data_IF_207546062170
#
_entry.id   IF_207546062170
#
_cell.length_a   1.000
_cell.length_b   1.000
_cell.length_c   1.000
_cell.angle_alpha   90.00
_cell.angle_beta   90.00
_cell.angle_gamma   90.00
#
_symmetry.space_group_name_H-M   'P 1'
#
loop_
_entity.id
_entity.type
_entity.pdbx_description
1 polymer ?
#
# COMPACT_ATOMS: atom_id res chain seq x y z
N UNK A 1 -23.86 16.55 -20.12
CA UNK A 1 -24.65 14.84 -19.94
C UNK A 1 -23.76 14.15 -18.77
N UNK A 2 -22.69 14.85 -18.75
CA UNK A 2 -21.88 14.03 -17.75
C UNK A 2 -21.86 14.27 -16.43
N UNK A 3 -22.43 15.84 -16.23
CA UNK A 3 -23.33 16.09 -15.07
C UNK A 3 -23.76 15.49 -14.45
N UNK A 4 -24.54 15.14 -15.45
CA UNK A 4 -26.04 14.24 -14.63
C UNK A 4 -25.83 12.95 -14.03
N UNK A 5 -25.20 12.21 -14.97
CA UNK A 5 -24.61 11.06 -14.55
C UNK A 5 -23.41 11.35 -13.23
N UNK A 6 -23.02 12.39 -13.07
CA UNK A 6 -21.75 12.45 -12.10
C UNK A 6 -23.06 12.06 -10.71
N UNK A 7 -23.71 13.19 -11.22
CA UNK A 7 -24.83 13.45 -9.90
C UNK A 7 -25.67 12.10 -9.67
N UNK A 8 -26.15 11.68 -10.62
CA UNK A 8 -26.70 9.68 -10.57
C UNK A 8 -25.88 9.26 -9.42
N UNK A 9 -24.67 8.85 -9.73
CA UNK A 9 -23.57 8.26 -9.18
C UNK A 9 -23.55 8.59 -7.70
N UNK A 10 -23.77 9.71 -7.49
CA UNK A 10 -24.10 10.43 -6.31
C UNK A 10 -24.84 10.17 -5.42
N UNK A 11 -26.10 10.44 -5.80
CA UNK A 11 -27.59 9.77 -5.63
C UNK A 11 -27.23 8.27 -5.19
N UNK A 12 -26.62 7.46 -5.89
CA UNK A 12 -26.99 5.81 -5.75
C UNK A 12 -26.13 5.66 -4.91
N UNK A 13 -24.93 6.58 -4.48
CA UNK A 13 -23.63 6.36 -3.60
C UNK A 13 -24.31 6.97 -2.12
N UNK A 14 -24.97 7.95 -2.12
CA UNK A 14 -25.67 8.47 -0.89
C UNK A 14 -27.39 7.47 -0.35
N UNK A 15 -27.47 6.43 -1.42
CA UNK A 15 -28.62 5.49 -0.91
C UNK A 15 -28.04 4.34 -0.58
N UNK A 16 -27.23 3.73 -1.13
CA UNK A 16 -26.28 2.60 -0.70
C UNK A 16 -25.55 2.92 0.50
N UNK A 17 -24.89 4.19 1.01
CA UNK A 17 -24.66 4.46 2.10
C UNK A 17 -25.36 4.26 3.63
N UNK A 18 -26.84 4.96 3.08
CA UNK A 18 -27.63 4.81 4.17
C UNK A 18 -28.37 3.96 4.09
N UNK A 19 -28.50 2.99 3.20
CA UNK A 19 -28.74 1.61 3.40
C UNK A 19 -27.83 0.71 4.24
N UNK A 20 -26.28 1.02 4.24
CA UNK A 20 -25.64 0.13 5.02
C UNK A 20 -25.48 1.00 6.37
N UNK A 21 -25.80 2.48 6.97
CA UNK A 21 -26.18 2.86 8.34
C UNK A 21 -27.70 2.27 8.88
N UNK A 22 -28.51 2.02 7.83
CA UNK A 22 -29.71 1.31 8.10
C UNK A 22 -29.33 0.02 8.37
N UNK A 23 -29.01 -0.65 7.84
CA UNK A 23 -28.32 -2.05 8.69
C UNK A 23 -27.94 -2.45 9.70
N UNK A 24 -26.83 -1.38 9.43
CA UNK A 24 -25.86 -1.30 11.35
C UNK A 24 -27.04 -1.01 12.28
N UNK A 25 -27.74 -0.01 12.19
CA UNK A 25 -28.30 0.53 13.11
C UNK A 25 -29.48 -0.33 13.33
N UNK A 26 -30.12 -0.68 12.52
CA UNK A 26 -31.09 -2.37 12.77
C UNK A 26 -30.18 -3.82 13.48
N UNK A 27 -29.03 -3.89 13.20
CA UNK A 27 -28.15 -4.82 13.46
C UNK A 27 -28.23 -4.51 15.11
N UNK A 28 -27.43 -2.82 15.68
CA UNK A 28 -27.22 -2.58 16.57
C UNK A 28 -28.58 -2.91 17.74
N UNK A 29 -29.55 -2.63 16.95
CA UNK A 29 -30.90 -2.64 17.81
C UNK A 29 -31.14 -3.85 18.03
N UNK A 30 -30.79 -4.85 17.29
CA UNK A 30 -31.59 -6.48 17.50
C UNK A 30 -30.37 -7.03 18.76
N UNK A 31 -29.08 -6.76 18.50
CA UNK A 31 -28.05 -7.00 19.83
C UNK A 31 -28.73 -6.39 21.23
N UNK A 32 -29.26 -5.35 20.90
CA UNK A 32 -29.71 -4.57 22.63
C UNK A 32 -30.92 -5.29 22.56
N UNK A 33 -31.57 -5.88 21.73
CA UNK A 33 -32.74 -5.95 21.90
C UNK A 33 -32.60 -8.06 22.94
N UNK A 34 -31.90 -8.78 22.33
CA UNK A 34 -31.04 -9.86 22.58
C UNK A 34 -30.89 -9.43 24.40
N UNK A 35 -29.53 -9.08 24.57
CA UNK A 35 -29.45 -8.03 25.72
C UNK A 35 -29.96 -7.89 26.56
N UNK A 36 -30.92 -7.28 26.01
CA UNK A 36 -32.12 -6.69 26.74
C UNK A 36 -32.89 -8.08 27.69
N UNK A 37 -33.59 -8.99 26.68
CA UNK A 37 -34.25 -9.93 26.75
C UNK A 37 -33.62 -10.95 27.79
N UNK A 38 -31.95 -11.10 27.62
CA UNK A 38 -31.35 -12.49 28.22
C UNK A 38 -31.39 -11.47 29.60
N UNK A 39 -31.47 -10.29 29.87
CA UNK A 39 -31.17 -9.73 31.45
C UNK A 39 -32.50 -9.62 32.00
N UNK A 40 -33.42 -9.33 31.49
CA UNK A 40 -34.82 -9.49 31.90
C UNK A 40 -35.48 -10.57 33.01
N UNK A 41 -34.75 -11.24 32.57
CA UNK A 41 -35.08 -12.78 33.64
C UNK A 41 -34.33 -12.93 34.90
N UNK A 42 -33.22 -11.75 34.91
CA UNK A 42 -32.16 -11.97 36.16
C UNK A 42 -32.80 -10.86 36.92
N UNK A 43 -34.04 -9.79 37.09
CA UNK A 43 -34.36 -9.17 38.21
C UNK A 43 -34.08 -7.65 37.66
N UNK A 44 -32.52 -7.30 37.40
CA UNK A 44 -32.00 -6.87 37.43
C UNK A 44 -32.46 -5.67 35.96
N UNK A 45 -32.99 -4.75 36.18
CA UNK A 45 -33.50 -3.44 35.28
C UNK A 45 -32.66 -2.62 34.59
N UNK A 46 -32.24 -2.62 33.38
CA UNK A 46 -30.93 -2.15 33.00
C UNK A 46 -31.14 -0.92 33.03
N UNK A 47 -29.93 -0.12 33.04
CA UNK A 47 -30.17 1.81 33.47
C UNK A 47 -30.48 2.04 32.29
N UNK A 48 -31.45 2.83 31.94
CA UNK A 48 -32.09 3.68 30.68
C UNK A 48 -30.91 4.87 30.57
N UNK A 49 -30.59 4.41 29.27
CA UNK A 49 -29.23 5.12 29.36
C UNK A 49 -29.80 6.46 28.44
N UNK A 50 -29.27 7.89 28.42
CA UNK A 50 -29.70 8.89 27.28
C UNK A 50 -29.72 8.45 26.18
N UNK A 51 -29.07 7.87 25.80
CA UNK A 51 -28.98 7.10 24.19
C UNK A 51 -30.72 6.04 24.12
N UNK A 52 -31.13 5.77 24.72
CA UNK A 52 -32.34 4.95 24.77
C UNK A 52 -33.51 6.21 24.88
N UNK A 53 -33.41 7.46 25.25
CA UNK A 53 -34.47 8.24 25.45
C UNK A 53 -34.57 9.12 24.42
N UNK A 54 -32.91 9.12 23.39
CA UNK A 54 -33.29 9.56 22.10
C UNK A 54 -33.87 8.64 20.77
N UNK A 55 -33.52 7.46 20.99
CA UNK A 55 -34.19 6.69 20.21
C UNK A 55 -35.27 5.92 20.37
N UNK A 56 -35.69 5.95 21.37
CA UNK A 56 -37.20 5.40 21.89
C UNK A 56 -38.28 6.26 21.79
N UNK A 57 -38.15 7.64 22.19
CA UNK A 57 -39.48 8.72 22.49
C UNK A 57 -39.23 9.09 20.78
N UNK A 58 -40.85 9.02 20.42
CA UNK A 58 -41.00 8.90 18.78
C UNK A 58 -40.74 10.21 18.43
N UNK A 59 -40.96 11.38 19.15
CA UNK A 59 -40.74 12.62 18.77
C UNK A 59 -38.77 13.01 18.59
N UNK A 60 -38.48 12.22 19.52
CA UNK A 60 -37.14 12.79 19.73
C UNK A 60 -36.30 11.66 18.81
N UNK A 61 -36.94 10.79 18.08
CA UNK A 61 -36.15 9.78 17.47
C UNK A 61 -36.22 10.65 16.04
N UNK A 62 -37.73 11.20 15.73
CA UNK A 62 -37.96 11.64 14.31
C UNK A 62 -37.22 12.98 14.40
N UNK A 63 -37.05 14.02 14.92
CA UNK A 63 -35.70 15.13 14.93
C UNK A 63 -34.55 15.02 14.83
N UNK A 64 -34.27 14.02 15.55
CA UNK A 64 -33.00 13.25 15.68
C UNK A 64 -32.40 12.57 13.68
N UNK A 65 -33.44 11.24 13.78
CA UNK A 65 -33.04 11.06 12.21
C UNK A 65 -33.31 12.21 11.15
N UNK A 66 -34.17 13.42 11.10
CA UNK A 66 -34.26 14.13 10.16
C UNK A 66 -33.16 15.23 10.37
N UNK A 67 -32.84 15.02 11.59
CA UNK A 67 -31.16 16.58 11.68
C UNK A 67 -29.75 14.99 11.16
N UNK A 68 -29.98 13.85 11.44
CA UNK A 68 -28.64 12.66 11.01
C UNK A 68 -28.84 12.82 9.59
N UNK A 69 -30.30 12.50 8.59
CA UNK A 69 -30.40 12.93 7.24
C UNK A 69 -29.40 13.90 6.86
N UNK A 70 -29.97 15.02 7.21
CA UNK A 70 -29.98 16.80 6.92
C UNK A 70 -28.01 16.73 6.90
N UNK A 71 -27.56 16.43 7.74
CA UNK A 71 -26.20 16.28 7.68
C UNK A 71 -25.59 15.46 7.27
N UNK A 72 -25.76 14.19 7.10
CA UNK A 72 -25.58 13.32 5.71
C UNK A 72 -25.37 13.34 4.72
N UNK A 73 -26.56 13.98 4.36
CA UNK A 73 -26.72 15.25 2.82
C UNK A 73 -25.96 16.20 2.86
N UNK A 74 -25.47 17.31 3.81
CA UNK A 74 -24.66 17.76 3.68
C UNK A 74 -23.35 17.85 3.38
N UNK A 75 -22.65 16.47 4.20
CA UNK A 75 -21.54 15.72 4.55
C UNK A 75 -21.03 15.42 2.83
N UNK A 76 -21.95 14.87 1.83
CA UNK A 76 -21.99 13.98 0.90
C UNK A 76 -21.59 15.24 0.04
N UNK A 77 -22.58 16.27 -0.40
CA UNK A 77 -22.51 17.10 -1.15
C UNK A 77 -21.60 17.97 -1.20
N UNK A 78 -20.88 18.53 0.17
CA UNK A 78 -19.56 19.41 0.82
C UNK A 78 -18.32 18.83 0.13
N UNK A 79 -18.61 17.21 -0.09
CA UNK A 79 -17.32 16.34 0.27
C UNK A 79 -17.29 16.09 -2.28
N UNK A 80 -18.32 16.19 -2.30
CA UNK A 80 -18.17 16.18 -3.74
C UNK A 80 -17.98 17.35 -4.28
N UNK A 81 -18.29 18.49 -3.92
CA UNK A 81 -18.14 19.74 -4.64
C UNK A 81 -16.90 20.46 -4.57
N UNK A 82 -16.06 20.09 -2.96
CA UNK A 82 -14.69 19.53 -2.44
C UNK A 82 -14.08 19.04 -3.59
N UNK A 83 -14.43 17.97 -3.96
CA UNK A 83 -13.71 16.84 -5.48
C UNK A 83 -13.86 17.47 -6.55
N UNK A 84 -14.81 17.83 -7.19
CA UNK A 84 -15.09 18.85 -8.13
C UNK A 84 -14.56 20.14 -8.26
N UNK A 85 -14.16 20.69 -7.09
CA UNK A 85 -13.37 22.06 -7.17
C UNK A 85 -11.75 22.05 -7.52
N UNK A 86 -11.56 20.58 -6.80
CA UNK A 86 -10.31 20.04 -6.94
C UNK A 86 -10.18 19.42 -8.45
N UNK A 87 -10.53 19.03 -9.03
CA UNK A 87 -10.66 18.14 -10.06
C UNK A 87 -10.94 18.97 -11.48
N UNK A 88 -12.18 19.82 -11.44
CA UNK A 88 -12.79 20.43 -12.52
C UNK A 88 -12.08 21.75 -13.06
N UNK A 89 -11.06 22.09 -12.73
CA UNK A 89 -9.74 23.58 -12.66
C UNK A 89 -10.00 23.13 -14.48
N UNK A 90 -9.78 24.70 -14.76
CA UNK A 90 -9.28 24.88 -16.02
C UNK A 90 -8.25 24.47 -16.92
N UNK A 91 -7.49 23.99 -15.90
CA UNK A 91 -5.98 23.60 -16.38
C UNK A 91 -5.65 22.17 -16.32
N UNK A 92 -6.80 21.43 -15.97
CA UNK A 92 -7.24 19.66 -15.95
C UNK A 92 -7.55 19.18 -16.76
N UNK A 93 -6.86 18.38 -17.36
CA UNK A 93 -7.27 17.70 -18.85
C UNK A 93 -8.74 16.30 -18.52
N UNK A 94 -9.36 15.80 -19.81
CA UNK A 94 -10.16 15.01 -19.82
C UNK A 94 -11.62 15.19 -18.90
N UNK A 95 -12.33 16.23 -18.82
CA UNK A 95 -13.58 17.16 -17.94
C UNK A 95 -14.24 15.90 -18.24
N UNK A 96 -14.68 15.37 -18.51
CA UNK A 96 -15.75 14.66 -19.19
C UNK A 96 -15.80 13.04 -18.41
N UNK A 97 -14.35 12.72 -18.56
CA UNK A 97 -13.98 11.73 -17.64
C UNK A 97 -14.13 12.01 -15.83
N UNK A 98 -13.37 12.98 -15.72
CA UNK A 98 -13.22 13.77 -14.78
C UNK A 98 -14.27 14.09 -13.58
N UNK A 99 -16.16 13.94 -14.43
CA UNK A 99 -17.11 13.86 -14.02
C UNK A 99 -17.50 12.72 -13.00
N UNK A 100 -16.83 11.69 -13.31
CA UNK A 100 -17.09 10.32 -13.25
C UNK A 100 -15.90 10.04 -12.09
N UNK A 101 -14.58 10.53 -12.37
CA UNK A 101 -13.22 10.32 -11.10
C UNK A 101 -14.08 11.12 -9.92
N UNK A 102 -14.75 11.96 -9.83
CA UNK A 102 -15.26 13.05 -8.89
C UNK A 102 -16.49 12.64 -8.17
N UNK A 103 -17.81 11.71 -8.87
CA UNK A 103 -18.60 10.87 -8.22
C UNK A 103 -17.71 9.66 -7.71
N UNK A 104 -16.90 8.76 -8.22
CA UNK A 104 -15.71 7.77 -7.52
C UNK A 104 -15.11 8.09 -6.32
N UNK A 105 -14.67 9.87 -5.99
CA UNK A 105 -14.18 9.88 -5.09
C UNK A 105 -14.95 9.56 -3.82
N UNK A 106 -15.87 10.49 -3.55
CA UNK A 106 -17.15 10.12 -2.99
C UNK A 106 -17.23 8.64 -2.48
N UNK A 107 -17.77 7.92 -3.31
CA UNK A 107 -17.64 5.95 -2.92
C UNK A 107 -16.19 6.16 -2.26
N UNK A 108 -15.65 6.42 -3.30
CA UNK A 108 -13.59 5.37 -2.19
C UNK A 108 -13.72 6.39 -0.67
N UNK A 109 -14.35 7.16 -0.83
CA UNK A 109 -13.90 7.87 0.60
C UNK A 109 -15.14 7.14 1.68
N UNK A 110 -15.98 6.55 1.35
CA UNK A 110 -16.68 5.83 2.20
C UNK A 110 -16.31 4.13 2.38
N UNK A 111 -15.89 3.49 0.96
CA UNK A 111 -15.65 2.47 0.58
C UNK A 111 -14.50 2.17 1.55
N UNK A 112 -13.36 3.40 2.02
CA UNK A 112 -11.88 2.94 2.19
C UNK A 112 -12.24 3.96 3.72
N UNK A 113 -13.59 4.55 4.03
CA UNK A 113 -13.72 4.63 5.97
C UNK A 113 -14.38 3.02 6.15
N UNK A 114 -14.88 2.18 5.72
CA UNK A 114 -15.57 1.25 5.89
C UNK A 114 -14.27 -0.26 5.63
N UNK A 115 -13.01 0.10 4.63
CA UNK A 115 -12.17 -1.02 4.77
C UNK A 115 -11.37 -0.68 5.75
N UNK A 116 -11.48 -0.26 7.02
CA UNK A 116 -10.82 0.83 8.13
C UNK A 116 -11.11 -0.63 9.35
N UNK A 117 -12.09 -0.81 9.12
CA UNK A 117 -12.54 -1.75 9.66
C UNK A 117 -12.61 -3.57 9.39
N UNK A 118 -13.54 -3.40 8.42
CA UNK A 118 -13.81 -4.81 7.56
C UNK A 118 -12.67 -4.83 6.18
N UNK A 119 -12.69 -6.50 5.87
CA UNK A 119 -11.62 -6.88 4.72
C UNK A 119 -12.44 -6.03 3.47
N UNK A 120 -11.61 -6.16 2.53
CA UNK A 120 -11.72 -5.27 0.86
C UNK A 120 -12.77 -5.94 0.38
N UNK A 121 -12.46 -7.58 0.33
CA UNK A 121 -13.03 -8.59 0.22
C UNK A 121 -14.46 -9.02 0.36
N UNK A 122 -14.69 -8.93 1.57
CA UNK A 122 -16.02 -8.97 2.09
C UNK A 122 -17.24 -8.81 1.46
N UNK A 123 -17.81 -9.96 1.33
CA UNK A 123 -19.39 -9.93 0.61
C UNK A 123 -19.92 -8.67 0.66
N UNK A 124 -19.94 -8.37 2.19
CA UNK A 124 -21.22 -7.04 2.43
C UNK A 124 -20.45 -6.14 1.72
N UNK A 125 -19.27 -5.63 1.35
CA UNK A 125 -18.93 -4.36 0.39
C UNK A 125 -19.23 -4.44 -0.74
N UNK A 126 -19.71 -6.05 -1.67
CA UNK A 126 -19.81 -6.00 -2.85
C UNK A 126 -20.34 -5.18 -3.78
N UNK A 127 -21.71 -4.71 -2.84
CA UNK A 127 -22.27 -3.49 -3.74
C UNK A 127 -21.85 -2.09 -4.30
N UNK A 128 -20.60 -1.75 -3.37
CA UNK A 128 -20.12 -0.52 -3.41
C UNK A 128 -18.96 -1.05 -4.01
N UNK A 129 -18.55 -2.04 -4.19
CA UNK A 129 -17.23 -2.93 -5.28
C UNK A 129 -17.73 -2.21 -6.33
N UNK A 130 -18.97 -3.20 -7.06
CA UNK A 130 -19.58 -3.18 -8.45
C UNK A 130 -19.89 -2.09 -8.59
N UNK A 131 -20.42 -0.91 -7.75
CA UNK A 131 -21.08 0.74 -8.14
C UNK A 131 -19.48 1.32 -8.52
N UNK A 132 -18.29 0.80 -8.12
CA UNK A 132 -17.06 1.75 -8.24
C UNK A 132 -16.31 0.83 -9.66
N UNK A 133 -16.25 -0.13 -9.27
CA UNK A 133 -16.11 -0.60 -10.94
C UNK A 133 -17.01 -0.24 -11.77
N UNK A 134 -18.22 -0.32 -12.01
CA UNK A 134 -18.71 0.89 -12.79
C UNK A 134 -18.60 2.34 -12.97
N UNK A 135 -18.61 2.80 -12.08
CA UNK A 135 -17.93 4.03 -12.15
C UNK A 135 -16.70 4.49 -12.97
N UNK A 136 -16.01 3.55 -12.56
CA UNK A 136 -14.56 3.32 -13.30
C UNK A 136 -14.30 3.13 -14.73
N UNK A 137 -15.39 2.15 -15.06
CA UNK A 137 -15.40 1.46 -16.42
C UNK A 137 -15.82 2.59 -17.27
N UNK A 138 -16.92 2.98 -16.91
CA UNK A 138 -17.55 4.00 -17.49
C UNK A 138 -16.93 5.58 -17.88
N UNK A 139 -16.19 6.08 -16.92
CA UNK A 139 -15.00 7.41 -17.02
C UNK A 139 -13.66 7.15 -17.48
N UNK A 140 -13.36 5.96 -17.47
CA UNK A 140 -12.16 5.51 -18.25
C UNK A 140 -12.14 5.30 -19.95
N UNK A 141 -13.14 4.95 -19.72
CA UNK A 141 -13.88 4.97 -21.73
C UNK A 141 -14.00 6.02 -22.19
N UNK A 142 -13.77 7.40 -21.40
CA UNK A 142 -13.70 8.76 -22.08
C UNK A 142 -12.16 9.25 -22.07
N UNK A 143 -10.91 8.74 -21.22
CA UNK A 143 -9.91 8.71 -21.37
C UNK A 143 -9.00 7.94 -22.72
N UNK A 144 -8.02 8.71 -23.50
CA UNK A 144 -7.28 8.13 -24.16
C UNK A 144 -6.83 6.66 -23.68
N UNK A 145 -7.04 5.51 -24.59
CA UNK A 145 -6.61 4.26 -24.07
C UNK A 145 -5.08 4.38 -23.53
N UNK A 146 -3.97 5.33 -23.99
CA UNK A 146 -2.80 5.17 -23.69
C UNK A 146 -2.41 6.54 -22.63
N UNK A 147 -3.66 6.66 -21.65
CA UNK A 147 -3.14 7.84 -20.73
C UNK A 147 -2.79 7.36 -19.43
N UNK A 148 -2.13 7.69 -18.43
CA UNK A 148 -1.49 7.15 -17.42
C UNK A 148 -2.39 7.34 -16.29
N UNK A 149 -3.51 8.43 -16.62
CA UNK A 149 -4.45 8.31 -15.43
C UNK A 149 -5.30 7.14 -15.27
N UNK A 150 -5.91 6.39 -15.86
CA UNK A 150 -6.45 4.86 -15.80
C UNK A 150 -6.42 4.53 -14.81
N UNK A 151 -4.72 4.09 -14.57
CA UNK A 151 -3.96 3.66 -13.95
C UNK A 151 -3.59 4.02 -12.54
N UNK A 152 -3.59 5.49 -12.21
CA UNK A 152 -3.88 6.05 -11.28
C UNK A 152 -5.24 5.86 -10.29
N UNK A 153 -6.47 5.81 -11.08
CA UNK A 153 -7.50 5.56 -10.69
C UNK A 153 -7.53 4.26 -10.11
N UNK A 154 -7.20 3.02 -10.82
CA UNK A 154 -7.16 1.66 -10.46
C UNK A 154 -6.41 1.76 -8.96
N UNK A 155 -5.19 2.21 -8.80
CA UNK A 155 -4.46 2.40 -7.80
C UNK A 155 -5.01 3.14 -6.42
N UNK A 156 -6.05 4.22 -6.88
CA UNK A 156 -6.44 4.94 -5.84
C UNK A 156 -8.08 4.28 -5.55
N UNK A 157 -9.10 3.64 -6.17
CA UNK A 157 -9.91 2.93 -5.81
C UNK A 157 -9.75 1.20 -5.51
N UNK A 158 -9.14 0.75 -6.11
CA UNK A 158 -8.67 -0.92 -5.73
C UNK A 158 -7.55 -1.17 -5.12
N UNK A 159 -6.73 -0.86 -5.55
CA UNK A 159 -5.09 -1.45 -4.95
C UNK A 159 -4.70 -0.82 -3.60
N UNK A 160 -5.37 0.67 -3.21
CA UNK A 160 -4.67 1.28 -2.06
C UNK A 160 -5.51 0.71 -0.83
N UNK A 161 -6.76 0.02 -0.34
CA UNK A 161 -7.35 -0.49 0.21
C UNK A 161 -6.45 -1.62 0.74
N UNK A 162 -5.64 -2.31 0.08
CA UNK A 162 -4.80 -3.43 0.72
C UNK A 162 -3.55 -2.50 0.71
N UNK A 163 -3.16 -1.64 0.09
CA UNK A 163 -1.55 -1.32 0.20
C UNK A 163 -1.65 -0.86 1.94
N UNK A 164 -2.79 -0.01 2.20
CA UNK A 164 -2.50 1.20 3.25
C UNK A 164 -2.41 0.00 4.39
N UNK A 165 -3.04 -1.01 4.68
CA UNK A 165 -3.29 -2.22 5.89
C UNK A 165 -2.38 -2.94 5.42
N UNK A 166 -1.49 -3.04 4.27
CA UNK A 166 -0.79 -4.69 4.03
C UNK A 166 -1.44 -5.45 4.03
N UNK A 167 -2.55 -5.83 3.76
CA UNK A 167 -3.50 -6.68 3.75
C UNK A 167 -3.48 -7.41 2.47
N UNK A 168 -3.84 -9.00 3.05
CA UNK A 168 -3.42 -9.78 1.00
C UNK A 168 -5.61 -9.70 1.19
N UNK A 169 -5.58 -10.70 -0.26
CA UNK A 169 -7.08 -11.07 -0.12
C UNK A 169 -7.48 -11.83 0.71
N UNK A 170 -8.77 -11.98 0.82
CA UNK A 170 -9.39 -12.69 1.69
C UNK A 170 -9.18 -14.14 1.85
N UNK A 171 -8.79 -15.04 0.89
CA UNK A 171 -8.13 -15.79 0.95
C UNK A 171 -6.30 -16.37 0.22
N UNK A 172 -5.75 -15.28 0.91
CA UNK A 172 -4.64 -15.47 0.65
C UNK A 172 -4.02 -15.52 1.85
N UNK A 173 -2.82 -16.16 1.87
CA UNK A 173 -2.21 -16.62 3.57
C UNK A 173 -0.30 -16.17 2.68
N UNK A 174 -0.02 -15.66 3.72
CA UNK A 174 1.80 -15.52 3.44
C UNK A 174 2.22 -16.73 3.39
N UNK A 175 1.76 -18.14 3.70
CA UNK A 175 2.55 -18.99 3.03
C UNK A 175 1.70 -20.34 2.12
N UNK A 176 0.96 -19.71 1.69
CA UNK A 176 0.03 -20.25 0.21
C UNK A 176 -0.30 -19.66 -1.08
N UNK A 177 -0.31 -20.31 -1.76
CA UNK A 177 -0.62 -19.97 -3.39
C UNK A 177 -2.32 -19.50 -3.27
N UNK A 178 -2.90 -18.32 -3.69
CA UNK A 178 -3.89 -17.90 -4.01
C UNK A 178 -4.29 -16.82 -5.23
N UNK A 179 -5.06 -17.55 -6.10
CA UNK A 179 -5.41 -16.96 -7.38
C UNK A 179 -5.87 -15.66 -7.28
N UNK A 180 -6.45 -15.03 -6.22
CA UNK A 180 -7.26 -14.05 -6.22
C UNK A 180 -5.75 -13.32 -5.84
N UNK A 181 -4.85 -13.39 -5.11
CA UNK A 181 -3.76 -12.57 -4.78
C UNK A 181 -3.02 -12.80 -5.69
N UNK A 182 -2.68 -13.81 -6.62
CA UNK A 182 -1.69 -13.60 -8.17
C UNK A 182 -2.97 -12.29 -8.89
N UNK A 183 -4.02 -12.66 -8.85
CA UNK A 183 -4.84 -11.38 -9.64
C UNK A 183 -4.55 -10.36 -9.20
N UNK A 184 -4.27 -9.67 -7.71
CA UNK A 184 -4.19 -8.73 -6.93
C UNK A 184 -2.73 -8.01 -7.71
N UNK A 185 -1.85 -8.51 -7.46
CA UNK A 185 -0.38 -8.70 -7.75
C UNK A 185 -0.23 -8.27 -9.44
N UNK A 186 -1.07 -8.79 -9.96
CA UNK A 186 -0.87 -8.65 -11.49
C UNK A 186 -1.44 -7.05 -11.61
N UNK A 187 -2.80 -6.82 -11.06
CA UNK A 187 -3.44 -4.93 -11.28
C UNK A 187 -2.45 -4.49 -10.30
N UNK A 188 -1.58 -4.43 -9.83
CA UNK A 188 -0.59 -4.12 -8.75
C UNK A 188 0.54 -3.58 -10.07
N UNK A 189 0.86 -4.87 -10.74
CA UNK A 189 2.03 -4.88 -12.04
C UNK A 189 1.63 -3.80 -13.00
N UNK A 190 0.56 -4.20 -13.64
CA UNK A 190 -0.43 -3.21 -14.90
C UNK A 190 -0.16 -1.87 -14.15
N UNK A 191 -0.71 -1.58 -12.80
CA UNK A 191 -0.68 0.15 -12.13
C UNK A 191 0.82 0.42 -12.23
N UNK A 192 1.77 -0.30 -11.97
CA UNK A 192 3.19 0.31 -11.84
C UNK A 192 3.15 0.67 -13.08
N UNK A 193 3.38 -0.33 -13.96
CA UNK A 193 3.68 -0.40 -15.55
C UNK A 193 2.92 0.96 -16.28
N UNK A 194 1.91 0.88 -15.91
CA UNK A 194 1.20 2.27 -16.59
C UNK A 194 1.23 3.19 -16.37
N UNK A 195 1.62 3.43 -14.57
CA UNK A 195 1.57 4.67 -14.22
C UNK A 195 3.20 5.36 -14.55
N UNK A 196 4.14 4.56 -14.81
CA UNK A 196 5.55 4.75 -15.31
C UNK A 196 6.00 5.12 -16.21
N UNK A 197 5.23 4.32 -17.49
CA UNK A 197 5.21 4.10 -19.33
C UNK A 197 4.33 5.24 -19.86
N UNK A 198 3.58 5.23 -19.26
CA UNK A 198 2.68 6.29 -20.10
C UNK A 198 1.88 7.44 -19.96
N UNK A 199 1.86 8.32 -21.25
CA UNK A 199 1.85 9.73 -21.04
C UNK A 199 0.41 10.32 -19.82
N UNK A 200 0.44 11.12 -19.48
CA UNK A 200 -0.32 12.10 -18.58
C UNK A 200 -0.49 13.19 -19.46
N UNK A 201 -2.21 13.23 -19.74
CA UNK A 201 -2.56 15.14 -19.79
C UNK A 201 -2.60 16.00 -19.08
N UNK A 202 -3.09 15.24 -18.07
CA UNK A 202 -3.06 15.79 -16.65
C UNK A 202 -2.19 16.11 -15.46
N UNK A 203 -1.38 17.15 -15.66
CA UNK A 203 -0.02 17.03 -14.42
C UNK A 203 -0.30 17.27 -13.21
N UNK A 204 -1.63 17.81 -12.64
CA UNK A 204 -2.15 17.47 -11.25
C UNK A 204 -2.26 15.91 -10.83
N UNK A 205 -2.85 15.21 -11.68
CA UNK A 205 -3.04 13.13 -11.33
C UNK A 205 -1.62 12.92 -11.22
N UNK A 206 -0.56 13.70 -12.66
CA UNK A 206 1.09 12.77 -12.54
C UNK A 206 1.27 13.20 -11.36
N UNK A 207 1.44 15.01 -10.83
CA UNK A 207 2.12 15.44 -10.19
C UNK A 207 1.79 14.94 -8.18
N UNK A 208 0.03 14.84 -8.07
CA UNK A 208 -0.25 14.54 -6.92
C UNK A 208 -0.82 13.33 -6.25
N UNK A 209 -1.27 12.61 -7.34
CA UNK A 209 -1.38 11.26 -7.29
C UNK A 209 -0.10 10.13 -7.27
N UNK A 210 0.40 9.98 -8.76
CA UNK A 210 1.70 9.08 -9.25
C UNK A 210 2.56 9.21 -8.58
N UNK A 211 3.52 10.52 -8.72
CA UNK A 211 4.30 10.70 -7.83
C UNK A 211 4.37 10.30 -6.42
N UNK A 212 3.37 10.66 -5.84
CA UNK A 212 2.93 10.29 -4.38
C UNK A 212 2.64 9.49 -4.05
N UNK A 213 1.95 8.23 -4.71
CA UNK A 213 1.51 6.81 -4.16
C UNK A 213 2.46 5.82 -4.90
N UNK A 214 2.96 6.31 -6.10
CA UNK A 214 3.83 5.44 -6.43
C UNK A 214 4.85 4.47 -5.59
N UNK A 215 5.58 4.96 -4.58
CA UNK A 215 6.44 4.61 -3.77
C UNK A 215 5.63 3.41 -3.25
N UNK A 216 4.36 3.56 -2.58
CA UNK A 216 3.65 2.42 -1.55
C UNK A 216 3.26 1.46 -2.34
N UNK A 217 2.87 1.61 -3.44
CA UNK A 217 2.21 0.58 -4.50
C UNK A 217 3.41 -0.56 -5.02
N UNK A 218 4.84 0.12 -5.29
CA UNK A 218 5.40 -0.52 -5.88
C UNK A 218 6.55 -1.47 -3.94
N UNK A 219 6.20 -0.62 -3.34
CA UNK A 219 6.53 -1.39 -1.64
C UNK A 219 5.35 -2.43 -1.77
N UNK A 220 4.38 -2.56 -1.74
CA UNK A 220 3.79 -3.70 -1.34
C UNK A 220 3.78 -5.05 -2.38
N UNK A 221 3.90 -4.81 -4.00
CA UNK A 221 4.06 -5.85 -4.67
C UNK A 221 5.15 -5.88 -4.32
N UNK A 222 6.40 -5.45 -3.98
CA UNK A 222 7.66 -6.43 -3.83
C UNK A 222 7.51 -6.62 -2.25
N UNK A 223 6.75 -6.69 -1.07
CA UNK A 223 6.48 -7.59 0.14
C UNK A 223 5.55 -8.73 -0.42
N UNK A 224 4.90 -8.66 -1.79
CA UNK A 224 3.98 -10.23 -2.02
C UNK A 224 4.14 -10.51 -3.54
N UNK A 225 5.25 -9.87 -3.97
CA UNK A 225 5.30 -10.77 -5.06
C UNK A 225 5.78 -12.45 -4.92
N UNK A 226 6.15 -12.77 -4.22
CA UNK A 226 6.17 -14.80 -4.16
C UNK A 226 5.13 -15.23 -3.53
N UNK A 227 3.98 -14.44 -3.86
CA UNK A 227 2.08 -14.97 -3.63
C UNK A 227 2.16 -15.71 -5.45
N UNK A 228 3.18 -15.22 -6.49
CA UNK A 228 2.87 -15.91 -7.65
C UNK A 228 3.11 -16.92 -7.87
N UNK A 229 3.65 -17.94 -7.05
CA UNK A 229 4.00 -18.97 -6.68
C UNK A 229 3.43 -20.03 -5.64
N UNK A 230 3.47 -21.32 -5.65
CA UNK A 230 2.60 -22.40 -4.48
C UNK A 230 3.42 -22.46 -3.19
N UNK A 231 4.45 -22.23 -3.05
CA UNK A 231 5.33 -22.38 -1.97
C UNK A 231 6.20 -21.11 -1.51
N UNK A 232 5.88 -20.55 -0.59
CA UNK A 232 6.64 -19.05 -0.49
C UNK A 232 8.37 -19.35 -0.14
N UNK A 233 8.54 -20.83 0.92
CA UNK A 233 9.71 -21.26 1.20
C UNK A 233 10.02 -22.26 -0.25
N UNK A 234 11.44 -21.33 -0.68
CA UNK A 234 11.79 -21.67 -1.74
C UNK A 234 10.93 -20.41 -3.03
N UNK A 235 10.27 -19.67 -2.99
CA UNK A 235 9.59 -18.81 -4.19
C UNK A 235 10.63 -18.03 -3.88
N UNK A 236 11.65 -17.36 -3.60
CA UNK A 236 12.70 -16.64 -3.64
C UNK A 236 13.58 -17.11 -5.07
N UNK A 237 14.19 -18.51 -4.47
CA UNK A 237 14.84 -19.18 -5.70
C UNK A 237 13.94 -19.33 -6.72
N UNK A 238 12.84 -19.82 -7.46
CA UNK A 238 11.93 -19.88 -8.23
C UNK A 238 11.99 -18.64 -9.00
N UNK A 239 11.65 -17.21 -8.35
CA UNK A 239 11.27 -15.74 -8.54
C UNK A 239 12.75 -15.51 -9.40
N UNK A 240 13.61 -15.94 -9.00
CA UNK A 240 15.05 -15.44 -9.33
C UNK A 240 15.34 -15.82 -9.88
N UNK A 241 14.97 -17.01 -10.71
CA UNK A 241 15.12 -18.15 -11.60
C UNK A 241 14.19 -17.72 -12.94
N UNK A 242 13.07 -16.82 -12.57
CA UNK A 242 11.68 -16.46 -13.90
C UNK A 242 12.01 -14.92 -14.19
N UNK A 243 12.44 -15.20 -15.72
CA UNK A 243 12.83 -13.77 -16.51
C UNK A 243 11.97 -12.66 -16.65
N UNK A 244 10.59 -13.41 -16.03
CA UNK A 244 9.34 -12.64 -15.84
C UNK A 244 9.88 -11.43 -15.17
N UNK A 245 9.93 -11.91 -13.49
CA UNK A 245 10.07 -11.52 -12.31
C UNK A 245 11.55 -10.62 -12.26
N UNK A 246 12.35 -11.08 -12.93
CA UNK A 246 13.77 -10.53 -12.94
C UNK A 246 13.49 -9.17 -13.54
N UNK A 247 13.20 -8.85 -15.09
CA UNK A 247 12.96 -7.90 -15.75
C UNK A 247 11.77 -7.23 -14.93
N UNK A 248 10.61 -7.34 -14.62
CA UNK A 248 9.47 -6.58 -13.47
C UNK A 248 10.55 -5.83 -12.43
N UNK A 249 11.42 -6.30 -11.84
CA UNK A 249 11.90 -5.86 -10.67
C UNK A 249 13.01 -5.21 -11.26
N UNK A 250 14.34 -5.56 -12.25
CA UNK A 250 14.66 -4.42 -12.97
C UNK A 250 14.17 -3.04 -13.48
N UNK A 251 13.15 -2.66 -13.83
CA UNK A 251 11.78 -2.42 -14.74
C UNK A 251 11.45 -1.31 -13.32
N UNK A 252 11.47 -2.04 -11.94
CA UNK A 252 10.63 -1.15 -10.81
C UNK A 252 12.35 -0.38 -10.10
N UNK A 253 13.09 -1.45 -10.20
CA UNK A 253 14.51 -0.61 -9.45
C UNK A 253 14.60 0.73 -10.21
N UNK A 254 14.52 0.73 -11.79
CA UNK A 254 14.66 1.91 -12.25
C UNK A 254 13.84 3.21 -12.20
N UNK A 255 12.78 2.51 -11.91
CA UNK A 255 11.06 3.69 -12.45
C UNK A 255 11.36 4.20 -10.79
N UNK A 256 12.11 3.47 -9.68
CA UNK A 256 12.03 4.44 -8.39
C UNK A 256 13.31 5.09 -8.56
N UNK A 257 14.39 4.94 -8.76
CA UNK A 257 15.42 5.91 -9.50
C UNK A 257 15.14 6.48 -9.67
N UNK A 258 14.16 6.77 -11.05
CA UNK A 258 13.77 7.76 -12.05
C UNK A 258 13.01 8.88 -10.87
N UNK A 259 12.09 8.44 -10.07
CA UNK A 259 11.12 8.73 -9.37
C UNK A 259 11.84 10.04 -8.16
N UNK A 260 13.15 10.01 -7.76
CA UNK A 260 13.81 10.91 -6.79
C UNK A 260 13.73 11.82 -8.01
N UNK A 261 14.62 11.97 -9.00
CA UNK A 261 14.61 13.34 -9.96
C UNK A 261 13.19 14.14 -10.31
N UNK A 262 12.49 13.06 -10.80
CA UNK A 262 10.82 13.37 -10.96
C UNK A 262 10.35 14.10 -9.87
N UNK A 263 10.92 14.04 -8.74
CA UNK A 263 10.59 14.79 -7.17
C UNK A 263 11.05 16.22 -7.10
N UNK A 264 12.23 16.28 -7.53
CA UNK A 264 13.10 17.08 -7.33
C UNK A 264 12.55 18.26 -8.72
N UNK A 265 12.50 17.94 -9.87
CA UNK A 265 11.88 18.33 -11.07
C UNK A 265 10.36 19.48 -10.29
N UNK A 266 9.22 18.65 -9.74
CA UNK A 266 8.34 19.00 -9.08
C UNK A 266 8.14 19.71 -7.77
N UNK A 267 7.85 20.88 -8.40
CA UNK A 267 7.68 21.91 -6.97
C UNK A 267 6.75 21.13 -5.49
N UNK A 268 5.77 21.54 -6.00
CA UNK A 268 4.44 20.42 -5.58
C UNK A 268 4.77 19.87 -4.71
N UNK A 269 5.57 18.49 -5.48
CA UNK A 269 6.01 17.31 -4.45
C UNK A 269 7.31 17.60 -3.28
N UNK A 270 7.99 18.72 -3.75
CA UNK A 270 9.08 18.95 -2.42
C UNK A 270 8.89 19.46 -1.45
N UNK A 271 7.49 20.25 -1.48
CA UNK A 271 6.71 20.29 -0.40
C UNK A 271 6.16 19.27 0.27
N UNK A 272 5.19 18.81 -0.50
CA UNK A 272 4.61 17.08 0.52
C UNK A 272 5.58 16.29 0.14
N UNK A 273 6.67 16.41 -0.03
CA UNK A 273 8.12 15.32 0.82
C UNK A 273 8.39 15.97 2.53
N UNK A 274 8.18 17.19 2.10
CA UNK A 274 8.71 17.99 3.61
C UNK A 274 7.42 17.37 4.69
N UNK A 275 6.15 17.48 3.99
CA UNK A 275 4.93 17.43 4.93
C UNK A 275 5.10 15.98 5.39
N UNK A 276 5.55 15.06 4.59
CA UNK A 276 5.37 13.48 4.63
C UNK A 276 6.34 13.00 4.07
N UNK A 277 7.23 12.74 5.00
CA UNK A 277 8.66 12.04 4.96
C UNK A 277 8.50 10.24 4.83
N UNK A 278 7.39 9.97 5.18
CA UNK A 278 7.01 8.32 5.01
C UNK A 278 6.55 8.25 3.23
N UNK A 279 6.63 9.15 2.19
CA UNK A 279 6.49 8.53 1.28
C UNK A 279 7.87 8.72 0.76
N UNK A 280 9.18 9.38 1.09
CA UNK A 280 10.33 9.14 0.75
C UNK A 280 10.85 7.75 1.24
N UNK A 281 10.80 7.46 2.71
CA UNK A 281 10.99 6.35 3.54
C UNK A 281 10.37 4.96 2.45
N UNK A 282 8.82 4.82 2.03
CA UNK A 282 8.39 4.00 1.24
C UNK A 282 9.29 3.79 -0.06
N UNK A 283 9.84 4.69 -0.68
CA UNK A 283 10.67 4.28 -1.97
C UNK A 283 11.81 3.65 -1.83
N UNK A 284 12.22 4.71 -0.31
CA UNK A 284 13.57 3.59 -0.19
C UNK A 284 13.62 2.32 0.04
N UNK A 285 12.59 1.96 0.80
CA UNK A 285 12.11 0.90 1.09
C UNK A 285 12.01 -0.36 -0.10
N UNK A 286 11.05 0.23 -1.04
CA UNK A 286 10.71 -0.42 -2.15
C UNK A 286 11.76 -0.63 -2.85
N UNK A 287 12.89 0.23 -3.09
CA UNK A 287 14.19 0.17 -3.81
C UNK A 287 15.29 -0.68 -3.21
N UNK A 288 15.81 -0.81 -1.61
CA UNK A 288 16.23 -1.68 -0.97
C UNK A 288 15.43 -3.31 -0.87
N UNK A 289 14.04 -3.09 -1.16
CA UNK A 289 14.22 -4.64 -1.34
C UNK A 289 14.18 -5.03 -3.13
N UNK A 290 13.33 -4.28 -3.84
CA UNK A 290 13.87 -4.51 -5.22
C UNK A 290 15.72 -4.96 -5.83
N UNK A 291 16.94 -4.16 -5.09
CA UNK A 291 17.95 -4.23 -4.99
C UNK A 291 18.45 -5.59 -3.94
N UNK A 292 17.94 -6.10 -3.05
CA UNK A 292 18.06 -7.06 -2.72
C UNK A 292 17.88 -8.46 -2.97
N UNK A 293 16.85 -8.21 -3.91
CA UNK A 293 16.10 -9.58 -4.57
C UNK A 293 17.35 -9.19 -6.24
N UNK A 294 17.42 -8.22 -6.60
CA UNK A 294 18.52 -8.65 -7.81
C UNK A 294 20.08 -8.95 -7.35
N UNK A 295 20.41 -8.59 -6.44
CA UNK A 295 21.55 -9.15 -5.66
C UNK A 295 21.28 -10.59 -5.64
N UNK A 296 20.19 -11.03 -4.93
CA UNK A 296 20.27 -12.73 -4.91
C UNK A 296 19.81 -13.18 -6.58
N UNK A 297 19.63 -12.75 -7.09
CA UNK A 297 19.61 -13.02 -8.20
C UNK A 297 20.71 -13.20 -9.12
N UNK A 298 21.53 -12.32 -8.77
CA UNK A 298 23.30 -12.53 -9.50
C UNK A 298 23.76 -13.43 -8.54
N UNK A 299 23.32 -13.23 -7.36
CA UNK A 299 24.21 -14.74 -6.19
C UNK A 299 23.98 -16.10 -7.21
N UNK A 300 23.04 -16.52 -7.38
CA UNK A 300 21.92 -17.64 -7.93
C UNK A 300 22.08 -18.31 -9.52
N UNK A 301 22.24 -17.33 -10.50
CA UNK A 301 22.53 -16.94 -11.35
C UNK A 301 24.41 -16.78 -11.91
N UNK A 302 25.26 -16.73 -10.15
CA UNK A 302 26.49 -17.17 -10.73
C UNK A 302 27.05 -16.02 -11.35
N UNK A 303 26.42 -14.85 -11.40
CA UNK A 303 26.64 -13.18 -11.72
C UNK A 303 26.81 -12.39 -11.08
N UNK A 304 27.22 -12.36 -9.56
CA UNK A 304 27.63 -12.02 -8.37
C UNK A 304 29.21 -11.32 -8.73
N UNK A 305 29.06 -9.93 -8.43
CA UNK A 305 30.75 -9.11 -8.39
C UNK A 305 30.11 -7.99 -7.59
N UNK A 306 31.59 -7.60 -7.16
CA UNK A 306 31.13 -6.37 -6.17
C UNK A 306 31.60 -4.97 -6.97
N UNK A 307 32.02 -4.97 -8.45
CA UNK A 307 31.44 -3.88 -8.86
C UNK A 307 30.27 -3.78 -9.86
N UNK A 308 29.10 -5.03 -9.70
CA UNK A 308 28.23 -4.65 -10.14
C UNK A 308 27.24 -3.49 -9.58
N UNK A 309 26.35 -2.95 -10.96
CA UNK A 309 25.99 -1.27 -10.88
C UNK A 309 24.83 -1.87 -9.66
N UNK A 310 24.32 -2.77 -9.39
CA UNK A 310 22.90 -3.32 -7.99
C UNK A 310 23.74 -3.30 -6.94
N UNK A 311 24.86 -3.95 -6.77
CA UNK A 311 25.53 -3.50 -5.23
C UNK A 311 26.25 -2.29 -5.00
N UNK A 312 26.74 -1.36 -5.98
CA UNK A 312 26.91 -0.05 -5.79
C UNK A 312 25.89 0.74 -5.64
N UNK A 313 24.73 0.69 -6.00
CA UNK A 313 23.05 1.25 -6.23
C UNK A 313 22.71 0.59 -4.65
N UNK A 314 22.75 -0.56 -4.30
CA UNK A 314 22.55 -0.81 -2.81
C UNK A 314 22.94 -0.10 -1.74
N UNK A 315 24.18 -0.40 -1.64
CA UNK A 315 25.73 0.59 -1.09
C UNK A 315 25.03 1.48 -0.77
N UNK A 316 24.80 2.92 -2.06
CA UNK A 316 24.31 3.92 -2.22
C UNK A 316 23.48 4.18 -1.70
N UNK A 317 21.92 3.37 -1.78
CA UNK A 317 20.60 3.59 -0.99
C UNK A 317 20.71 3.13 0.15
N UNK A 318 21.43 2.22 0.62
CA UNK A 318 21.34 1.79 2.14
C UNK A 318 21.96 2.95 2.84
N UNK A 319 23.20 3.51 2.68
CA UNK A 319 24.02 5.00 3.23
C UNK A 319 22.60 6.23 3.37
N UNK A 320 21.95 6.50 1.82
CA UNK A 320 20.93 7.55 2.16
C UNK A 320 19.93 7.06 2.90
N UNK A 321 19.13 6.10 3.06
CA UNK A 321 17.96 5.48 4.08
C UNK A 321 18.38 6.05 5.78
N UNK A 322 19.95 5.23 5.81
CA UNK A 322 20.02 5.31 7.65
C UNK A 322 20.60 7.06 7.58
N UNK A 323 21.18 7.67 6.91
CA UNK A 323 21.65 9.33 6.87
C UNK A 323 22.42 9.10 7.48
N UNK A 324 23.12 10.63 7.62
CA UNK A 324 24.13 10.93 8.87
C UNK A 324 23.18 12.60 9.67
N UNK A 325 23.84 12.91 10.52
CA UNK A 325 24.13 14.14 11.14
C UNK A 325 23.81 15.32 9.93
N UNK A 326 24.79 15.07 9.48
CA UNK A 326 25.38 16.13 8.03
C UNK A 326 24.24 16.20 6.89
N UNK A 327 23.80 14.86 6.43
CA UNK A 327 23.02 14.51 5.49
C UNK A 327 21.72 13.43 5.94
N UNK A 328 20.79 14.30 6.80
CA UNK A 328 19.86 13.71 7.07
C UNK A 328 18.78 12.88 6.51
N UNK A 329 18.87 11.55 7.01
CA UNK A 329 17.35 10.52 5.36
C UNK A 329 16.12 10.95 5.38
N UNK A 330 15.28 10.89 4.64
CA UNK A 330 13.58 10.54 4.94
C UNK A 330 12.90 9.94 6.21
N UNK A 331 14.24 8.83 6.43
CA UNK A 331 13.69 8.29 7.82
C UNK A 331 14.33 8.92 8.80
N UNK A 332 15.33 9.86 9.28
CA UNK A 332 15.37 10.63 10.17
C UNK A 332 14.68 11.99 10.35
N UNK A 333 13.67 12.28 9.09
CA UNK A 333 12.76 13.58 9.12
C UNK A 333 11.44 12.65 9.38
N UNK A 334 11.21 11.40 10.19
CA UNK A 334 9.97 11.01 10.71
C UNK A 334 10.08 11.24 12.21
N UNK A 335 9.09 12.29 12.86
CA UNK A 335 8.66 12.52 13.94
C UNK A 335 8.96 11.21 15.04
N UNK A 336 8.20 10.54 14.73
CA UNK A 336 8.12 9.25 15.51
C UNK A 336 9.29 8.72 15.85
N UNK A 337 9.79 8.20 16.94
CA UNK A 337 11.04 7.12 17.14
C UNK A 337 10.59 5.66 17.20
N UNK A 338 9.60 5.75 17.59
CA UNK A 338 9.12 4.15 17.44
C UNK A 338 9.03 3.91 16.32
N UNK A 339 8.27 4.64 15.18
CA UNK A 339 8.09 3.97 13.60
C UNK A 339 9.28 4.07 13.17
N UNK A 340 10.53 4.89 13.35
CA UNK A 340 11.69 5.41 12.52
C UNK A 340 12.23 4.07 13.25
N UNK A 341 12.43 3.70 14.34
CA UNK A 341 13.15 2.23 14.98
C UNK A 341 12.51 1.18 13.81
N UNK A 342 10.91 0.85 13.80
CA UNK A 342 10.17 0.03 13.12
C UNK A 342 10.82 0.30 11.70
N UNK A 343 11.03 0.86 11.12
CA UNK A 343 11.40 1.35 9.13
C UNK A 343 12.99 0.44 9.48
N UNK A 344 13.75 1.37 10.57
CA UNK A 344 15.00 0.97 10.47
C UNK A 344 14.79 -0.48 10.30
N UNK A 345 14.85 -1.21 11.55
CA UNK A 345 14.89 -2.54 11.87
C UNK A 345 14.20 -3.63 10.44
N UNK A 346 13.02 -3.08 10.25
CA UNK A 346 12.47 -3.84 8.89
C UNK A 346 13.14 -3.96 7.65
N UNK A 347 14.49 -3.22 7.65
CA UNK A 347 15.45 -2.97 6.34
C UNK A 347 16.36 -2.87 6.55
N UNK A 348 17.06 -2.52 8.05
CA UNK A 348 18.55 -2.47 7.75
C UNK A 348 18.97 -3.78 8.77
N UNK A 349 18.01 -4.28 9.58
CA UNK A 349 17.95 -5.21 10.46
C UNK A 349 17.20 -6.48 10.39
N UNK A 350 16.69 -6.38 9.48
CA UNK A 350 15.78 -7.60 8.57
C UNK A 350 16.91 -8.97 8.47
N UNK A 351 17.26 -10.08 8.48
CA UNK A 351 17.46 -11.10 8.32
C UNK A 351 18.23 -10.75 6.94
N UNK A 352 17.58 -10.96 5.56
CA UNK A 352 18.51 -10.67 4.53
C UNK A 352 19.02 -9.32 4.38
N UNK A 353 18.98 -8.34 5.09
CA UNK A 353 19.65 -7.39 4.56
C UNK A 353 20.72 -7.35 5.69
N UNK A 354 20.54 -8.09 7.04
CA UNK A 354 21.90 -8.80 7.91
C UNK A 354 23.15 -9.79 6.68
N UNK A 355 22.15 -10.32 5.70
CA UNK A 355 23.50 -11.51 5.09
C UNK A 355 23.83 -10.32 4.23
N UNK A 356 23.66 -9.59 3.66
CA UNK A 356 24.19 -8.16 2.63
C UNK A 356 25.25 -7.53 3.37
N UNK A 357 24.50 -7.17 5.10
CA UNK A 357 25.83 -6.92 5.89
C UNK A 357 27.28 -7.33 6.28
N UNK A 358 26.94 -8.72 6.47
CA UNK A 358 27.91 -9.47 6.81
C UNK A 358 28.83 -10.15 5.51
N UNK A 359 28.24 -10.34 4.41
CA UNK A 359 28.49 -10.30 2.83
C UNK A 359 29.43 -9.56 2.27
N UNK A 360 29.08 -8.18 2.23
CA UNK A 360 30.04 -7.24 1.57
C UNK A 360 31.38 -6.98 1.95
N UNK A 361 31.34 -6.71 3.70
CA UNK A 361 32.82 -6.52 4.12
C UNK A 361 33.31 -8.06 3.69
N UNK A 362 33.41 -8.66 3.79
CA UNK A 362 34.09 -10.24 3.68
C UNK A 362 34.53 -10.30 2.19
N UNK A 363 33.40 -10.15 1.22
CA UNK A 363 34.03 -10.36 -0.03
C UNK A 363 34.28 -8.89 -0.99
N UNK A 364 33.71 -7.94 -0.84
CA UNK A 364 33.83 -7.13 -1.33
C UNK A 364 34.76 -5.68 -0.39
N UNK A 365 35.02 -5.74 0.59
CA UNK A 365 35.94 -4.59 1.48
C UNK A 365 34.91 -3.88 1.95
N UNK A 366 33.38 -3.85 1.53
CA UNK A 366 32.52 -2.38 1.70
C UNK A 366 31.73 -2.50 2.89
N UNK A 367 31.85 -1.74 3.90
CA UNK A 367 30.94 -1.63 5.27
C UNK A 367 29.64 -1.10 4.69
N UNK A 368 28.52 -1.24 5.17
CA UNK A 368 27.24 -0.83 5.23
C UNK A 368 26.53 -0.88 6.71
N UNK A 369 25.45 0.25 6.66
CA UNK A 369 25.24 0.16 8.40
C UNK A 369 24.26 -0.51 8.19
N UNK A 370 23.80 -1.09 9.70
CA UNK A 370 23.01 -2.18 10.34
C UNK A 370 23.82 -3.00 11.16
N UNK A 371 23.37 -4.05 11.88
CA UNK A 371 23.93 -4.88 12.93
C UNK A 371 23.97 -5.80 12.39
N UNK A 372 25.59 -6.79 12.63
CA UNK A 372 25.77 -8.10 12.22
C UNK A 372 24.79 -8.98 12.54
N UNK A 373 24.89 -9.21 13.86
CA UNK A 373 24.08 -10.11 15.00
C UNK A 373 22.67 -10.15 14.42
N UNK A 374 22.21 -11.87 14.09
CA UNK A 374 20.83 -11.79 13.66
C UNK A 374 19.21 -12.16 15.02
N UNK A 375 20.28 -11.39 16.03
CA UNK A 375 19.22 -11.49 16.98
C UNK A 375 18.68 -10.16 18.31
N UNK A 376 18.31 -9.88 18.54
CA UNK A 376 18.21 -8.60 20.02
C UNK A 376 17.60 -9.38 21.53
N UNK A 377 18.84 -10.79 21.65
CA UNK A 377 18.72 -11.41 22.66
C UNK A 377 20.13 -11.02 23.94
N UNK A 378 20.16 -10.91 24.91
CA UNK A 378 21.55 -11.06 26.02
C UNK A 378 21.83 -11.95 26.13
N UNK A 379 21.50 -13.08 25.81
CA UNK A 379 21.66 -14.35 25.99
C UNK A 379 23.23 -15.24 24.92
N UNK A 380 24.57 -14.98 25.05
CA UNK A 380 25.50 -15.61 24.68
C UNK A 380 25.28 -16.68 23.87
N UNK A 381 25.26 -17.71 24.76
CA UNK A 381 25.12 -19.38 24.43
C UNK A 381 23.59 -19.20 23.45
N UNK A 382 23.15 -18.37 23.06
CA UNK A 382 22.12 -18.55 21.67
C UNK A 382 22.66 -18.21 21.05
N UNK A 383 24.33 -17.47 20.46
CA UNK A 383 24.86 -16.64 19.13
C UNK A 383 25.16 -17.48 18.19
N UNK A 384 26.21 -18.57 18.89
CA UNK A 384 26.58 -19.79 18.27
C UNK A 384 25.81 -20.65 17.59
N UNK A 385 24.78 -20.90 18.11
CA UNK A 385 23.83 -21.92 17.82
C UNK A 385 22.89 -21.01 16.21
N UNK A 386 22.85 -19.83 16.18
CA UNK A 386 22.47 -19.34 15.05
C UNK A 386 22.95 -18.58 14.40
N UNK A 387 24.93 -18.43 14.29
CA UNK A 387 25.46 -17.93 13.49
C UNK A 387 25.77 -19.17 12.51
N UNK A 388 25.28 -20.77 13.09
CA UNK A 388 25.43 -22.37 12.83
C UNK A 388 24.25 -22.02 11.61
N UNK A 389 22.78 -21.64 12.70
CA UNK A 389 21.74 -21.79 11.95
C UNK A 389 21.64 -20.65 10.56
N UNK A 390 21.82 -19.62 10.96
CA UNK A 390 22.19 -18.65 9.65
C UNK A 390 23.28 -18.74 8.06
N UNK A 391 24.03 -19.45 8.61
CA UNK A 391 24.93 -19.90 7.81
C UNK A 391 24.46 -21.06 7.24
N UNK A 392 23.79 -21.91 7.77
CA UNK A 392 22.79 -23.21 7.17
C UNK A 392 21.88 -22.60 6.53
N UNK A 393 21.28 -21.28 6.76
CA UNK A 393 20.16 -20.57 5.62
C UNK A 393 20.43 -20.04 4.29
N UNK A 394 21.78 -19.73 4.32
CA UNK A 394 22.31 -19.25 3.11
C UNK A 394 23.72 -20.00 2.55
N UNK A 395 23.60 -20.77 3.24
CA UNK A 395 25.10 -22.01 2.51
C UNK A 395 25.45 -21.68 1.79
N UNK A 396 24.26 -22.33 0.72
CA UNK A 396 23.86 -22.04 -0.65
C UNK A 396 24.65 -21.13 -1.32
N UNK A 397 23.93 -19.83 -0.83
CA UNK A 397 23.84 -18.26 -1.17
C UNK A 397 26.43 -18.19 -1.06
N UNK A 398 26.63 -18.38 0.22
CA UNK A 398 27.58 -18.02 0.26
C UNK A 398 28.43 -19.19 -0.67
N UNK A 399 28.46 -20.17 -0.73
CA UNK A 399 29.19 -21.48 -1.69
C UNK A 399 28.72 -20.93 -2.98
N UNK A 400 28.34 -20.46 -3.69
CA UNK A 400 27.93 -19.82 -5.23
C UNK A 400 28.59 -18.45 -5.33
N UNK A 401 28.98 -17.74 -4.17
CA UNK A 401 29.32 -16.44 -4.25
C UNK A 401 30.80 -17.25 -4.06
N UNK A 402 31.57 -18.07 -3.20
CA UNK A 402 32.98 -18.46 -3.31
C UNK A 402 33.79 -18.54 -4.41
N UNK A 403 32.64 -19.43 -5.95
CA UNK A 403 33.02 -20.19 -6.85
C UNK A 403 32.38 -18.75 -7.92
N UNK A 404 31.86 -18.07 -7.49
CA UNK A 404 32.31 -17.00 -8.14
C UNK A 404 33.25 -15.74 -8.09
N UNK A 405 33.61 -15.69 -7.05
CA UNK A 405 35.31 -14.59 -6.80
C UNK A 405 35.87 -15.76 -6.92
N UNK A 406 36.01 -16.93 -6.59
CA UNK A 406 37.69 -17.51 -6.34
C UNK A 406 37.61 -18.61 -7.62
N UNK A 407 36.49 -18.80 -8.44
CA UNK A 407 36.42 -19.96 -9.65
C UNK A 407 36.83 -21.36 -9.52
N UNK A 408 36.09 -22.00 -8.21
CA UNK A 408 36.67 -23.18 -7.95
C UNK A 408 35.28 -23.60 -8.43
#
# INVERSE_FOLDING_TARGET
MHLLHSLFYLVVTMLLTAGYLLLAGGLLYAVRSIIRRMFAGQGRKPKRTTLDAVIFEPDKRRKALSFLLIVFLVYHLAFYIQQRQQWMGRDNAHLEAKEYFVAGQVLYGFRALLTRFIHPDIVVLWPLNALQEKIYSDGVKLLPKKDGERYVWQQLWFLYPYTRTLRETWDGDDNKYSPNMVKLLDRYWDSLQGMATQPFADAQMKHEQYYRNFPALAFYYNLKKAQHYESVWGALQVLAQDPVQIERTNLLIRWLGELRSKWQDAQTMRNVLKKHPLIAVARQEALLSGLEFAMETLILNKQFRCDHPYVQLYVKTRAEFVGSREHPSPLMRLRNAKQREYHYDARINWVGARFYKRMLPKYCGIEVAGEEEFFNTKNWDDKKLWDDRIQSIFEKEFQLIEEAIHGN
#
